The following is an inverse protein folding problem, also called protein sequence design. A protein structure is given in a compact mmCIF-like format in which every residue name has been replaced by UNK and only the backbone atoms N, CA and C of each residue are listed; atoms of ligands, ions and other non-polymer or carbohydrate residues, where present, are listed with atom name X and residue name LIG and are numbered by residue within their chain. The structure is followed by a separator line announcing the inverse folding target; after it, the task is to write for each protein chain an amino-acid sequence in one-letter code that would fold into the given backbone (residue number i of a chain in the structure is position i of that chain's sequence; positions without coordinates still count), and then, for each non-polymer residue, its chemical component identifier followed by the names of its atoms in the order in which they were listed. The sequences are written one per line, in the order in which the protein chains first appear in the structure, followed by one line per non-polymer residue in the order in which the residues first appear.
data_IF_546686799990
#
_entry.id   IF_546686799990
#
_cell.length_a   1.000
_cell.length_b   1.000
_cell.length_c   1.000
_cell.angle_alpha   90.00
_cell.angle_beta   90.00
_cell.angle_gamma   90.00
#
_symmetry.space_group_name_H-M   'P 1'
#
loop_
_entity.id
_entity.type
_entity.pdbx_description
1 polymer ?
#
# COMPACT_ATOMS: atom_id res chain seq x y z
N UNK A 1 -23.26 22.32 -12.14
CA UNK A 1 -21.90 22.25 -12.32
C UNK A 1 -21.13 22.65 -10.88
N UNK A 2 -21.04 21.03 -10.59
CA UNK A 2 -20.23 21.20 -9.38
C UNK A 2 -18.66 20.95 -9.74
N UNK A 3 -18.35 22.03 -8.64
CA UNK A 3 -16.83 22.80 -8.94
C UNK A 3 -16.16 21.51 -8.78
N UNK A 4 -15.27 20.22 -9.70
CA UNK A 4 -14.54 19.12 -8.74
C UNK A 4 -13.44 19.62 -8.79
N UNK A 5 -13.06 20.41 -7.52
CA UNK A 5 -11.87 20.79 -6.64
C UNK A 5 -10.95 19.61 -6.98
N UNK A 6 -10.22 20.00 -7.96
CA UNK A 6 -8.95 18.64 -7.82
C UNK A 6 -8.20 19.06 -6.24
N UNK A 7 -8.36 17.82 -5.38
CA UNK A 7 -7.96 17.66 -4.38
C UNK A 7 -6.59 17.19 -4.49
N UNK A 8 -5.60 18.55 -4.54
CA UNK A 8 -4.00 17.80 -4.91
C UNK A 8 -3.80 16.92 -4.24
N UNK A 9 -2.80 16.05 -4.26
CA UNK A 9 -1.93 15.13 -3.31
C UNK A 9 -1.73 15.37 -2.26
N UNK A 10 -1.39 16.28 -1.83
CA UNK A 10 -1.26 17.14 -0.59
C UNK A 10 -1.91 17.54 0.60
N UNK A 11 -3.34 17.16 -0.01
CA UNK A 11 -4.73 17.43 0.45
C UNK A 11 -5.19 16.24 1.78
N UNK A 12 -4.68 14.95 0.16
CA UNK A 12 -5.07 13.68 0.85
C UNK A 12 -3.97 13.53 1.75
N UNK A 13 -2.67 13.72 1.64
CA UNK A 13 -1.52 13.23 3.06
C UNK A 13 -1.33 14.47 4.38
N UNK A 14 -2.26 15.32 4.43
CA UNK A 14 -2.46 16.79 4.89
C UNK A 14 -3.12 15.67 6.29
N UNK A 15 -3.76 15.64 6.34
CA UNK A 15 -4.98 15.23 7.42
C UNK A 15 -3.96 13.82 8.44
N UNK A 16 -3.46 12.51 7.64
CA UNK A 16 -2.74 11.84 8.64
C UNK A 16 -1.77 11.66 8.91
N UNK A 17 -0.86 12.82 8.16
CA UNK A 17 0.30 13.22 8.61
C UNK A 17 0.66 14.33 9.64
N UNK A 18 -0.36 15.15 9.83
CA UNK A 18 -0.45 16.32 11.09
C UNK A 18 -0.70 15.54 12.20
N UNK A 19 -1.70 14.60 11.87
CA UNK A 19 -2.15 13.64 13.09
C UNK A 19 -0.95 12.88 13.68
N UNK A 20 -0.12 11.92 13.00
CA UNK A 20 0.98 11.16 13.15
C UNK A 20 1.85 11.61 13.65
N UNK A 21 2.75 13.62 13.35
CA UNK A 21 3.46 14.16 13.37
C UNK A 21 2.93 14.98 15.40
N UNK A 22 1.50 14.99 15.99
CA UNK A 22 1.16 15.39 16.90
C UNK A 22 0.86 14.08 17.97
N UNK A 23 0.45 12.93 17.81
CA UNK A 23 1.03 12.00 18.64
C UNK A 23 2.55 11.25 18.84
N UNK A 24 3.34 11.75 17.58
CA UNK A 24 4.61 11.72 18.24
C UNK A 24 5.07 12.68 18.99
N UNK A 25 4.74 14.19 18.93
CA UNK A 25 5.24 15.06 19.68
C UNK A 25 4.74 14.51 20.76
N UNK A 26 3.36 14.49 21.04
CA UNK A 26 2.72 14.23 22.87
C UNK A 26 4.36 12.90 23.06
N UNK A 27 3.89 11.52 22.60
CA UNK A 27 4.82 10.55 23.02
C UNK A 27 6.27 11.31 23.02
N UNK A 28 6.93 11.91 22.38
CA UNK A 28 8.35 12.07 23.13
C UNK A 28 8.20 12.64 23.76
N UNK A 29 7.81 13.80 24.26
CA UNK A 29 7.73 14.50 25.82
C UNK A 29 6.95 13.18 26.73
N UNK A 30 6.18 13.32 26.69
CA UNK A 30 5.51 11.95 27.64
C UNK A 30 6.67 10.52 27.82
N UNK A 31 7.33 10.25 26.95
CA UNK A 31 8.72 9.20 27.17
C UNK A 31 9.87 9.86 27.88
N UNK A 32 10.23 11.25 27.64
CA UNK A 32 10.95 12.16 28.35
C UNK A 32 10.64 12.41 29.81
N UNK A 33 9.53 12.79 29.52
CA UNK A 33 9.41 13.36 31.40
C UNK A 33 8.77 11.93 32.02
N UNK A 34 8.36 10.72 31.57
CA UNK A 34 8.17 9.73 32.52
C UNK A 34 9.05 8.73 32.59
N UNK A 35 10.07 8.63 31.79
CA UNK A 35 11.22 8.18 31.39
C UNK A 35 12.36 8.51 32.27
N UNK A 36 12.35 9.76 32.40
CA UNK A 36 13.60 10.46 33.54
C UNK A 36 12.81 10.05 34.85
N UNK A 37 11.95 9.57 35.41
CA UNK A 37 11.74 9.37 36.72
C UNK A 37 11.92 10.50 37.78
N UNK A 38 12.12 11.42 37.23
CA UNK A 38 12.17 12.84 38.04
C UNK A 38 13.01 13.89 37.56
N UNK A 39 12.86 15.07 38.43
CA UNK A 39 13.93 16.32 37.60
C UNK A 39 15.22 16.15 37.96
N UNK A 40 15.66 15.46 39.06
CA UNK A 40 17.57 15.31 38.87
C UNK A 40 17.96 14.12 38.14
N UNK A 41 17.08 13.53 37.35
CA UNK A 41 17.93 12.34 35.80
C UNK A 41 17.40 13.30 35.06
N UNK A 42 19.13 12.80 34.05
CA UNK A 42 19.09 13.27 32.73
C UNK A 42 17.84 12.72 31.99
N UNK A 43 16.46 13.38 31.03
CA UNK A 43 16.08 12.87 30.28
C UNK A 43 16.24 11.88 29.14
N UNK A 44 16.14 10.43 29.50
CA UNK A 44 16.46 9.87 28.13
C UNK A 44 16.18 10.33 26.79
N UNK A 45 16.48 10.93 26.24
CA UNK A 45 16.04 11.44 24.86
C UNK A 45 15.72 10.56 23.47
N UNK A 46 17.12 9.75 24.08
CA UNK A 46 17.19 9.15 22.53
C UNK A 46 16.16 8.06 22.96
N UNK A 47 15.76 7.31 23.74
CA UNK A 47 14.26 6.47 23.61
C UNK A 47 13.20 7.15 23.77
N UNK A 48 13.09 8.50 24.19
CA UNK A 48 11.65 9.21 23.52
C UNK A 48 11.62 9.47 21.95
N UNK A 49 12.80 9.83 21.77
CA UNK A 49 12.75 9.80 19.70
C UNK A 49 12.29 8.58 18.90
N UNK A 50 13.25 7.35 19.39
CA UNK A 50 13.23 6.05 19.29
C UNK A 50 11.57 5.58 19.28
N UNK A 51 10.72 5.64 20.15
CA UNK A 51 9.47 5.84 20.62
C UNK A 51 8.60 6.62 19.79
N UNK A 52 8.92 7.95 19.70
CA UNK A 52 7.77 8.87 18.91
C UNK A 52 8.30 8.56 17.29
N UNK A 53 9.55 8.15 17.24
CA UNK A 53 9.65 7.87 15.51
C UNK A 53 8.48 6.23 15.27
N UNK A 54 8.90 5.20 16.15
CA UNK A 54 7.66 4.17 16.42
C UNK A 54 5.81 4.57 16.38
N UNK A 55 5.36 5.48 17.33
CA UNK A 55 4.51 5.70 16.59
C UNK A 55 4.12 6.73 15.73
N UNK A 56 4.71 7.74 15.36
CA UNK A 56 4.97 8.27 13.76
C UNK A 56 4.24 7.14 12.88
N UNK A 57 5.06 6.27 12.95
CA UNK A 57 4.84 5.11 11.28
C UNK A 57 3.62 4.33 12.07
N UNK A 58 3.65 3.84 12.71
CA UNK A 58 2.40 3.01 13.06
C UNK A 58 1.16 4.06 12.82
N UNK A 59 0.82 5.04 13.47
CA UNK A 59 -0.07 6.11 12.84
C UNK A 59 0.18 5.83 11.73
N UNK A 60 0.97 6.45 10.66
CA UNK A 60 0.65 6.76 9.10
C UNK A 60 0.48 5.05 8.61
N UNK A 61 0.60 4.16 8.98
CA UNK A 61 0.33 2.98 8.33
C UNK A 61 -0.97 2.61 8.83
N UNK A 62 -1.69 2.81 9.82
CA UNK A 62 -2.89 2.99 10.61
C UNK A 62 -3.92 3.76 9.53
N UNK A 63 -3.50 5.32 9.40
CA UNK A 63 -4.11 5.76 8.05
C UNK A 63 -4.25 5.42 7.31
N UNK A 64 -3.18 5.03 6.74
CA UNK A 64 -3.27 4.69 5.50
C UNK A 64 -4.32 3.19 5.25
N UNK A 65 -4.04 2.34 6.24
CA UNK A 65 -5.14 1.03 6.27
C UNK A 65 -6.33 1.54 6.11
N UNK A 66 -6.85 2.33 6.76
CA UNK A 66 -7.86 2.90 7.05
C UNK A 66 -8.13 3.64 5.70
N UNK A 67 -8.08 4.14 5.12
CA UNK A 67 -8.01 5.40 4.08
C UNK A 67 -8.32 4.00 2.48
N UNK A 68 -7.04 3.11 2.43
CA UNK A 68 -7.61 1.70 1.83
C UNK A 68 -8.90 1.04 1.89
N UNK A 69 -9.28 1.01 3.12
CA UNK A 69 -10.36 0.50 3.53
C UNK A 69 -11.58 0.71 3.21
N UNK A 70 -11.38 2.48 3.33
CA UNK A 70 -12.75 3.42 2.59
C UNK A 70 -12.81 3.51 1.22
N UNK A 71 -11.84 3.36 0.81
CA UNK A 71 -11.70 3.54 -0.92
C UNK A 71 -12.60 3.04 -1.30
N UNK A 72 -13.74 3.51 -1.92
CA UNK A 72 -14.88 2.41 -2.92
C UNK A 72 -13.59 2.06 -4.00
N UNK A 73 -13.89 0.82 -4.31
CA UNK A 73 -13.21 0.03 -5.39
C UNK A 73 -14.11 0.73 -6.35
N UNK A 74 -13.53 0.48 -7.79
CA UNK A 74 -13.86 0.77 -9.06
C UNK A 74 -14.86 0.09 -9.49
N UNK A 75 -16.24 0.24 -9.95
CA UNK A 75 -17.42 0.05 -10.21
C UNK A 75 -16.89 -1.43 -11.81
N UNK A 76 -16.32 -0.49 -12.51
CA UNK A 76 -15.52 -1.88 -13.40
C UNK A 76 -15.01 -2.69 -13.24
N UNK A 77 -13.81 -3.22 -12.06
CA UNK A 77 -13.21 -3.54 -11.52
C UNK A 77 -14.21 -4.71 -10.61
N UNK A 78 -14.84 -4.83 -10.64
CA UNK A 78 -16.07 -5.47 -10.03
C UNK A 78 -17.11 -6.26 -10.62
N UNK A 79 -17.36 -5.54 -12.16
CA UNK A 79 -17.86 -6.67 -12.81
C UNK A 79 -16.64 -7.28 -13.61
N UNK A 80 -16.69 -8.50 -13.02
CA UNK A 80 -15.55 -9.67 -13.75
C UNK A 80 -15.84 -9.43 -15.14
N UNK A 81 -14.91 -9.22 -15.59
CA UNK A 81 -14.51 -8.81 -17.50
C UNK A 81 -15.72 -9.67 -18.15
N UNK A 82 -16.74 -10.72 -18.08
CA UNK A 82 -17.92 -11.07 -18.85
C UNK A 82 -17.09 -12.20 -19.30
N UNK A 83 -15.75 -12.40 -20.07
CA UNK A 83 -14.84 -12.76 -20.76
C UNK A 83 -14.75 -14.53 -19.56
N UNK A 84 -15.47 -15.32 -19.82
CA UNK A 84 -14.90 -16.55 -18.68
C UNK A 84 -13.71 -17.16 -19.49
N UNK A 85 -12.31 -16.46 -19.63
CA UNK A 85 -11.24 -16.86 -19.95
C UNK A 85 -10.66 -18.18 -18.59
N UNK A 86 -11.36 -19.33 -19.12
CA UNK A 86 -10.86 -20.24 -18.44
C UNK A 86 -9.55 -21.02 -18.80
N UNK A 87 -8.62 -20.90 -17.96
CA UNK A 87 -7.30 -21.09 -17.71
C UNK A 87 -6.73 -22.33 -19.05
N UNK A 88 -7.92 -23.37 -18.64
CA UNK A 88 -7.92 -24.66 -19.08
C UNK A 88 -8.29 -24.52 -21.27
N UNK A 89 -9.28 -23.57 -21.52
CA UNK A 89 -8.59 -23.19 -22.95
C UNK A 89 -7.46 -22.03 -23.42
N UNK A 90 -6.93 -21.54 -22.74
CA UNK A 90 -5.44 -20.94 -22.69
C UNK A 90 -4.89 -22.02 -22.95
N UNK A 91 -4.27 -22.98 -21.85
CA UNK A 91 -3.78 -24.02 -21.94
C UNK A 91 -4.17 -25.13 -23.05
N UNK A 92 -4.81 -25.12 -23.79
CA UNK A 92 -5.10 -25.82 -24.75
C UNK A 92 -4.96 -25.68 -26.18
N UNK A 93 -5.30 -24.26 -26.38
CA UNK A 93 -4.82 -23.61 -27.28
C UNK A 93 -3.27 -22.80 -27.27
N UNK A 94 -2.19 -23.19 -26.19
CA UNK A 94 -1.13 -22.99 -26.42
C UNK A 94 -0.58 -23.89 -26.71
N UNK A 95 -1.08 -25.11 -26.10
CA UNK A 95 -0.51 -26.97 -26.66
C UNK A 95 -0.68 -27.12 -28.10
N UNK A 96 -1.71 -26.54 -28.84
CA UNK A 96 -2.11 -26.73 -30.10
C UNK A 96 -0.95 -26.28 -31.17
N UNK A 97 -0.89 -24.89 -30.50
CA UNK A 97 0.17 -24.00 -31.30
C UNK A 97 1.80 -24.37 -31.47
N UNK A 98 2.05 -25.14 -30.17
CA UNK A 98 3.38 -25.71 -29.54
C UNK A 98 3.26 -27.06 -30.77
N UNK A 99 1.93 -27.81 -30.96
CA UNK A 99 2.06 -28.78 -31.63
C UNK A 99 2.35 -28.70 -32.89
N UNK A 100 1.31 -27.65 -33.53
CA UNK A 100 1.57 -27.13 -35.05
C UNK A 100 2.78 -26.52 -35.29
N UNK A 101 3.58 -25.61 -34.68
CA UNK A 101 5.20 -25.46 -34.58
C UNK A 101 5.94 -26.50 -34.96
N UNK A 102 5.60 -27.35 -34.15
CA UNK A 102 6.71 -28.75 -33.90
C UNK A 102 6.22 -29.61 -35.54
N UNK A 103 4.77 -29.09 -35.69
CA UNK A 103 4.54 -30.04 -37.22
C UNK A 103 5.37 -29.41 -38.22
N UNK A 104 5.29 -28.28 -38.05
CA UNK A 104 6.14 -27.50 -39.79
C UNK A 104 7.43 -27.28 -39.41
N UNK A 105 7.82 -27.31 -38.45
CA UNK A 105 9.40 -27.51 -38.09
C UNK A 105 10.18 -28.99 -38.92
N UNK A 106 9.11 -30.08 -38.37
CA UNK A 106 9.34 -31.18 -39.09
C UNK A 106 9.45 -31.57 -40.24
N UNK A 107 8.70 -30.54 -41.02
CA UNK A 107 7.76 -30.36 -42.20
C UNK A 107 8.86 -29.43 -42.93
N UNK A 108 9.89 -28.69 -42.66
CA UNK A 108 10.94 -28.53 -43.22
C UNK A 108 12.40 -28.63 -43.04
N UNK A 109 12.45 -29.72 -42.08
CA UNK A 109 13.57 -30.76 -41.99
C UNK A 109 13.32 -31.78 -42.59
N UNK A 110 12.97 -31.78 -43.71
CA UNK A 110 12.62 -33.15 -44.52
C UNK A 110 13.13 -32.77 -45.68
N UNK A 111 14.06 -31.47 -46.16
CA UNK A 111 14.80 -30.98 -47.99
C UNK A 111 15.65 -31.14 -47.72
#
# INVERSE_FOLDING_TARGET
MANKRSHGIKEQISGPLIIAAVLAVVTFFGVSIFGAGGTNNTPPYVLGLTIAGAVFVVTLVVCATLILVEKPNDPELGEGTGINRSSAKLYAEAKARREAEARKKAAEGKD
#
